data_IF_404309256283
#
_entry.id   IF_404309256283
#
_cell.length_a   1.000
_cell.length_b   1.000
_cell.length_c   1.000
_cell.angle_alpha   90.00
_cell.angle_beta   90.00
_cell.angle_gamma   90.00
#
_symmetry.space_group_name_H-M   'P 1'
#
loop_
_entity.id
_entity.type
_entity.pdbx_description
1 polymer ?
#
# COMPACT_ATOMS: atom_id res chain seq x y z
N UNK A 1 -14.13 41.07 67.00
CA UNK A 1 -14.37 40.10 65.79
C UNK A 1 -14.34 40.88 64.85
N UNK A 2 -12.96 41.68 64.24
CA UNK A 2 -13.36 42.65 63.17
C UNK A 2 -12.89 41.84 61.81
N UNK A 3 -13.69 42.00 60.58
CA UNK A 3 -13.59 41.55 59.55
C UNK A 3 -14.51 42.54 58.36
N UNK A 4 -13.81 43.62 58.33
CA UNK A 4 -13.52 44.52 57.26
C UNK A 4 -12.54 43.98 56.33
N UNK A 5 -12.42 44.24 54.75
CA UNK A 5 -12.84 44.74 53.87
C UNK A 5 -12.71 43.68 52.46
N UNK A 6 -13.89 44.17 51.47
CA UNK A 6 -13.39 43.87 49.98
C UNK A 6 -12.96 43.31 49.35
N UNK A 7 -12.97 41.99 48.61
CA UNK A 7 -12.43 40.80 47.84
C UNK A 7 -12.76 41.07 46.36
N UNK A 8 -11.90 41.51 45.08
CA UNK A 8 -11.61 42.07 44.29
C UNK A 8 -11.83 41.53 42.80
N UNK A 9 -12.68 42.15 42.11
CA UNK A 9 -13.04 42.74 40.63
C UNK A 9 -12.31 42.65 39.67
N UNK A 10 -10.81 43.06 40.01
CA UNK A 10 -9.25 42.99 39.44
C UNK A 10 -8.90 42.04 38.47
N UNK A 11 -9.16 40.86 39.62
CA UNK A 11 -7.97 39.59 39.38
C UNK A 11 -8.91 38.55 38.28
N UNK A 12 -10.38 39.20 38.05
CA UNK A 12 -10.70 38.11 37.18
C UNK A 12 -10.29 38.83 35.63
N UNK A 13 -9.93 40.20 35.67
CA UNK A 13 -9.70 40.96 34.30
C UNK A 13 -8.71 40.42 33.59
N UNK A 14 -7.50 40.74 35.08
CA UNK A 14 -6.10 40.47 34.67
C UNK A 14 -5.87 39.03 34.56
N UNK A 15 -6.67 37.45 35.20
CA UNK A 15 -7.02 36.70 34.36
C UNK A 15 -7.38 36.26 32.60
N UNK A 16 -7.97 37.31 32.52
CA UNK A 16 -8.64 36.98 31.41
C UNK A 16 -7.44 37.41 29.98
N UNK A 17 -7.10 38.74 30.80
CA UNK A 17 -6.08 39.22 29.45
C UNK A 17 -4.65 38.36 29.67
N UNK A 18 -4.19 37.34 30.68
CA UNK A 18 -3.36 36.50 30.60
C UNK A 18 -3.64 35.08 29.77
N UNK A 19 -4.85 35.06 29.74
CA UNK A 19 -5.60 33.34 29.26
C UNK A 19 -5.69 33.62 27.44
N UNK A 20 -6.27 34.34 27.30
CA UNK A 20 -6.54 34.99 25.90
C UNK A 20 -5.17 34.74 24.74
N UNK A 21 -4.49 35.43 25.25
CA UNK A 21 -2.59 35.12 24.73
C UNK A 21 -2.00 33.84 24.77
N UNK A 22 -2.45 33.30 25.57
CA UNK A 22 -1.76 32.11 25.75
C UNK A 22 -2.92 30.91 25.22
N UNK A 23 -4.08 31.05 25.13
CA UNK A 23 -5.28 30.49 24.37
C UNK A 23 -4.76 30.33 22.81
N UNK A 24 -4.49 31.78 22.73
CA UNK A 24 -4.09 32.25 20.91
C UNK A 24 -2.94 31.36 20.65
N UNK A 25 -1.67 31.25 21.34
CA UNK A 25 -0.54 30.71 21.29
C UNK A 25 -0.54 29.36 21.27
N UNK A 26 -1.65 28.58 22.70
CA UNK A 26 -1.52 26.94 22.11
C UNK A 26 -2.76 26.74 20.72
N UNK A 27 -3.64 27.39 19.97
CA UNK A 27 -4.15 27.27 18.92
C UNK A 27 -3.16 27.48 17.79
N UNK A 28 -2.28 28.03 18.18
CA UNK A 28 -1.13 28.26 16.83
C UNK A 28 -0.20 26.89 16.83
N UNK A 29 -0.35 26.83 17.81
CA UNK A 29 0.69 25.65 17.61
C UNK A 29 0.25 24.10 17.09
N UNK A 30 -1.31 24.31 17.12
CA UNK A 30 -1.81 22.89 16.53
C UNK A 30 -2.25 22.88 15.50
N UNK A 31 -1.97 24.16 14.03
CA UNK A 31 -1.80 23.86 13.18
C UNK A 31 -0.60 23.46 12.97
N UNK A 32 -0.35 22.24 12.74
CA UNK A 32 0.11 21.50 11.98
C UNK A 32 -0.38 21.45 10.75
N UNK A 33 -0.86 22.25 10.12
CA UNK A 33 -0.96 21.69 8.96
C UNK A 33 -0.64 20.69 7.87
N UNK A 34 -1.36 19.28 8.53
CA UNK A 34 -0.95 18.49 7.07
C UNK A 34 -1.33 19.28 6.11
N UNK A 35 0.25 18.98 5.26
CA UNK A 35 0.89 19.42 4.16
C UNK A 35 0.24 18.30 2.76
N UNK A 36 -0.47 18.52 3.05
CA UNK A 36 -1.52 18.28 1.47
C UNK A 36 -0.92 19.31 0.44
N UNK A 37 0.71 18.55 0.32
CA UNK A 37 1.39 19.53 -0.59
C UNK A 37 0.69 19.06 -1.96
N UNK A 38 -0.40 20.10 -2.23
CA UNK A 38 -0.76 20.60 -3.65
C UNK A 38 0.73 21.69 -4.28
N UNK A 39 1.94 20.73 -4.58
CA UNK A 39 2.78 21.15 -5.39
C UNK A 39 2.69 20.12 -6.41
N UNK A 40 2.50 20.96 -8.13
CA UNK A 40 2.28 20.03 -9.40
C UNK A 40 3.72 19.64 -9.39
N UNK A 41 4.27 18.39 -8.83
CA UNK A 41 5.04 18.16 -8.95
C UNK A 41 4.30 16.80 -9.20
N UNK A 42 3.95 16.34 -10.73
CA UNK A 42 3.32 14.98 -10.94
C UNK A 42 4.31 14.14 -10.27
N UNK A 43 3.62 12.92 -9.80
CA UNK A 43 4.02 12.02 -9.19
C UNK A 43 4.88 10.59 -10.31
N UNK A 44 5.10 9.69 -9.86
CA UNK A 44 5.79 9.03 -10.95
C UNK A 44 4.59 7.94 -11.00
N UNK A 45 3.91 7.10 -12.21
CA UNK A 45 3.15 6.71 -11.89
C UNK A 45 3.33 4.83 -11.58
N UNK A 46 4.86 4.78 -11.39
CA UNK A 46 5.59 3.64 -10.47
C UNK A 46 4.83 3.80 -8.74
N UNK A 47 5.15 4.98 -8.75
CA UNK A 47 4.81 5.27 -7.47
C UNK A 47 3.26 5.66 -6.93
N UNK A 48 2.30 5.29 -7.71
CA UNK A 48 0.93 5.15 -7.43
C UNK A 48 0.49 4.54 -6.32
N UNK A 49 -0.22 4.37 -5.61
CA UNK A 49 -0.59 3.70 -4.45
C UNK A 49 -2.08 2.89 -4.76
N UNK A 50 -1.92 1.65 -4.27
CA UNK A 50 -3.26 0.70 -4.45
C UNK A 50 -4.57 1.24 -4.02
N UNK A 51 -5.52 1.23 -5.43
CA UNK A 51 -6.69 2.27 -5.66
C UNK A 51 -6.45 3.23 -6.23
N UNK A 52 -5.55 3.64 -6.37
CA UNK A 52 -4.91 4.93 -7.99
C UNK A 52 -4.77 4.45 -9.18
N UNK A 53 -4.49 3.30 -9.53
CA UNK A 53 -4.90 2.51 -10.88
C UNK A 53 -5.17 1.13 -11.21
N UNK A 54 -5.57 0.66 -11.98
CA UNK A 54 -6.04 -0.34 -12.79
C UNK A 54 -5.63 -1.14 -13.42
N UNK A 55 -4.90 -2.54 -12.83
CA UNK A 55 -4.06 -3.07 -13.99
C UNK A 55 -5.24 -4.77 -14.88
N UNK A 56 -4.30 -4.48 -15.79
CA UNK A 56 -5.15 -5.68 -16.58
C UNK A 56 -4.30 -7.13 -16.06
N UNK A 57 -5.39 -7.69 -17.03
CA UNK A 57 -4.89 -9.42 -17.21
C UNK A 57 -3.87 -9.59 -17.24
N UNK A 58 -2.54 -10.46 -16.51
CA UNK A 58 -1.33 -10.38 -16.46
C UNK A 58 -1.30 -11.97 -18.01
N UNK A 59 -0.02 -11.88 -18.19
CA UNK A 59 0.06 -12.69 -19.29
C UNK A 59 0.70 -14.46 -18.22
N UNK A 60 0.18 -15.16 -18.74
CA UNK A 60 -0.02 -16.06 -18.00
C UNK A 60 0.62 -17.27 -18.79
N UNK A 61 1.49 -17.88 -17.58
CA UNK A 61 2.53 -19.06 -18.72
C UNK A 61 2.11 -20.64 -18.34
N UNK A 62 1.43 -20.77 -19.83
CA UNK A 62 0.31 -22.06 -20.03
C UNK A 62 0.86 -23.26 -19.77
N UNK A 63 2.57 -23.44 -18.88
CA UNK A 63 2.84 -24.63 -18.68
C UNK A 63 2.48 -24.29 -16.80
N UNK A 64 2.95 -23.78 -15.72
CA UNK A 64 3.46 -23.26 -15.03
C UNK A 64 1.94 -22.58 -14.54
N UNK A 65 1.35 -21.65 -15.36
CA UNK A 65 -0.14 -20.96 -14.84
C UNK A 65 0.29 -20.08 -13.62
N UNK A 66 1.74 -19.65 -13.86
CA UNK A 66 2.34 -18.37 -13.11
C UNK A 66 2.34 -17.13 -14.51
N UNK A 67 2.32 -16.35 -13.76
CA UNK A 67 2.65 -15.02 -14.28
C UNK A 67 3.78 -15.01 -14.58
N UNK A 68 4.25 -14.72 -16.37
CA UNK A 68 5.32 -14.53 -17.11
C UNK A 68 6.47 -13.82 -16.78
N UNK A 69 7.31 -13.87 -16.69
CA UNK A 69 8.48 -13.33 -16.57
C UNK A 69 8.77 -12.34 -14.51
N UNK A 70 8.01 -13.76 -13.89
CA UNK A 70 8.46 -13.73 -12.78
C UNK A 70 9.47 -13.36 -12.51
N UNK A 71 9.93 -12.79 -11.45
CA UNK A 71 11.64 -13.12 -11.20
C UNK A 71 11.83 -13.74 -9.52
N UNK A 72 12.61 -14.58 -9.61
CA UNK A 72 13.04 -15.63 -8.50
C UNK A 72 12.94 -14.71 -7.35
N UNK A 73 14.45 -13.59 -7.68
CA UNK A 73 15.33 -12.97 -6.10
C UNK A 73 14.07 -12.28 -5.67
N UNK A 74 12.97 -11.20 -6.59
CA UNK A 74 12.66 -10.00 -6.45
C UNK A 74 11.05 -10.60 -5.71
N UNK A 75 10.69 -11.89 -6.52
CA UNK A 75 9.11 -12.07 -6.17
C UNK A 75 8.54 -10.82 -7.11
N UNK A 76 8.62 -10.73 -7.82
CA UNK A 76 8.14 -9.64 -8.80
C UNK A 76 7.87 -10.09 -10.03
N UNK A 77 6.43 -9.75 -11.18
CA UNK A 77 6.16 -9.50 -11.96
C UNK A 77 5.68 -7.82 -12.60
N UNK A 78 5.89 -8.10 -13.75
CA UNK A 78 5.20 -6.68 -14.63
C UNK A 78 4.09 -6.83 -15.19
N UNK A 79 3.43 -6.02 -14.95
CA UNK A 79 1.63 -6.01 -15.85
C UNK A 79 1.53 -4.84 -15.83
N UNK A 80 0.99 -4.09 -17.12
CA UNK A 80 0.87 -3.15 -17.42
C UNK A 80 -1.18 -2.61 -16.50
N UNK A 81 -0.69 -1.58 -16.14
CA UNK A 81 -1.72 -1.09 -15.40
C UNK A 81 -2.07 0.61 -16.09
N UNK A 82 -3.41 0.83 -15.79
CA UNK A 82 -3.82 2.13 -16.25
C UNK A 82 -4.18 2.64 -15.15
N UNK A 83 -4.37 4.51 -14.87
CA UNK A 83 -4.36 5.33 -13.83
C UNK A 83 -5.82 5.66 -13.40
N UNK A 84 -6.17 5.73 -12.81
CA UNK A 84 -7.69 5.93 -12.12
C UNK A 84 -8.31 7.31 -13.07
N UNK A 85 -9.31 7.12 -13.09
CA UNK A 85 -10.05 8.94 -13.75
C UNK A 85 -9.72 9.86 -12.78
N UNK A 86 -9.23 11.02 -13.49
CA UNK A 86 -8.93 12.29 -12.54
C UNK A 86 -7.51 11.74 -11.73
N UNK A 87 -6.61 11.06 -12.09
CA UNK A 87 -5.29 10.81 -11.55
C UNK A 87 -4.19 11.20 -12.56
N UNK A 88 -3.31 12.09 -12.56
CA UNK A 88 -2.10 12.57 -13.29
C UNK A 88 -1.06 12.05 -12.98
N UNK A 89 -0.35 11.13 -13.63
CA UNK A 89 1.21 10.92 -13.24
C UNK A 89 2.38 10.79 -14.31
N UNK A 90 3.21 10.80 -13.96
CA UNK A 90 4.95 11.00 -14.96
C UNK A 90 4.90 9.63 -15.36
N UNK A 91 5.35 8.77 -16.69
CA UNK A 91 5.95 8.30 -16.98
C UNK A 91 4.76 6.62 -17.40
N UNK A 92 3.32 7.81 -17.93
CA UNK A 92 2.23 7.35 -19.13
C UNK A 92 2.73 7.24 -20.51
N UNK A 93 2.91 5.59 -20.93
CA UNK A 93 2.82 5.32 -22.51
C UNK A 93 1.85 6.04 -23.32
N UNK A 94 1.89 6.44 -24.31
CA UNK A 94 1.11 6.90 -25.32
C UNK A 94 -0.26 6.33 -25.46
N UNK A 95 -0.65 5.26 -24.75
CA UNK A 95 -1.43 4.08 -24.63
C UNK A 95 -2.26 4.48 -23.52
N UNK A 96 -1.89 5.60 -23.00
CA UNK A 96 -2.39 5.66 -21.27
C UNK A 96 -2.05 4.40 -20.42
N UNK A 97 -1.18 3.46 -20.36
CA UNK A 97 -1.32 2.76 -19.88
C UNK A 97 0.47 2.44 -18.85
N UNK A 98 0.56 2.15 -17.99
CA UNK A 98 1.89 1.88 -17.72
C UNK A 98 2.17 0.58 -16.95
N UNK A 99 3.87 0.44 -16.90
CA UNK A 99 4.42 -0.92 -16.46
C UNK A 99 4.55 -0.39 -14.86
N UNK A 100 4.11 -1.87 -14.30
CA UNK A 100 3.81 -2.07 -12.29
C UNK A 100 4.18 -3.22 -12.31
N UNK A 101 5.44 -3.52 -11.26
CA UNK A 101 5.76 -4.32 -10.60
C UNK A 101 4.58 -5.06 -9.40
N UNK A 102 4.25 -6.04 -9.75
CA UNK A 102 3.23 -7.09 -9.21
C UNK A 102 3.82 -7.74 -8.17
N UNK A 103 3.37 -7.83 -6.91
CA UNK A 103 3.80 -9.22 -6.43
C UNK A 103 3.36 -10.47 -6.79
N UNK A 104 4.59 -11.63 -6.97
CA UNK A 104 4.44 -13.29 -7.60
C UNK A 104 5.17 -14.17 -7.04
N UNK A 105 3.94 -15.09 -7.10
CA UNK A 105 4.88 -16.23 -6.71
C UNK A 105 5.54 -17.39 -7.59
N UNK A 106 7.19 -17.10 -7.47
CA UNK A 106 8.04 -17.96 -8.66
C UNK A 106 7.62 -19.13 -8.67
N UNK A 107 7.88 -19.84 -9.60
CA UNK A 107 7.97 -21.04 -9.95
C UNK A 107 8.89 -21.61 -10.14
N UNK A 108 9.30 -23.34 -10.19
CA UNK A 108 10.54 -24.09 -10.40
C UNK A 108 10.44 -24.58 -11.60
N UNK A 109 9.25 -24.13 -12.51
CA UNK A 109 8.64 -24.42 -14.26
C UNK A 109 8.00 -25.72 -14.18
N UNK A 110 7.81 -25.93 -12.68
CA UNK A 110 6.74 -27.43 -12.60
C UNK A 110 5.17 -27.16 -13.45
N UNK A 111 5.05 -28.18 -14.10
CA UNK A 111 3.62 -28.45 -14.92
C UNK A 111 2.43 -28.13 -14.41
N UNK A 112 1.43 -27.13 -14.45
CA UNK A 112 0.51 -27.61 -13.49
C UNK A 112 -0.32 -28.53 -14.12
N UNK A 113 -0.38 -28.96 -15.56
CA UNK A 113 -1.41 -30.18 -16.03
C UNK A 113 -0.78 -31.15 -15.67
N UNK A 114 0.66 -31.85 -15.33
CA UNK A 114 1.02 -33.00 -14.61
C UNK A 114 1.08 -33.06 -13.39
N UNK A 115 1.20 -31.50 -12.58
CA UNK A 115 0.49 -31.55 -11.45
C UNK A 115 -0.87 -32.23 -11.04
N UNK A 116 -1.60 -31.80 -11.94
CA UNK A 116 -3.35 -32.24 -12.07
C UNK A 116 -3.21 -33.85 -12.14
N UNK A 117 -2.70 -34.34 -13.03
CA UNK A 117 -2.95 -35.66 -13.70
C UNK A 117 -2.09 -36.59 -12.67
N UNK A 118 -0.29 -36.08 -11.86
CA UNK A 118 -0.44 -37.22 -10.95
C UNK A 118 -1.81 -37.01 -9.60
N UNK A 119 -1.44 -35.56 -9.05
CA UNK A 119 -2.95 -35.29 -8.43
C UNK A 119 -3.63 -37.24 -8.51
N UNK A 120 -4.48 -37.03 -9.50
CA UNK A 120 -5.60 -38.16 -10.24
C UNK A 120 -5.20 -39.35 -10.51
N UNK A 121 -4.13 -39.26 -10.54
CA UNK A 121 -3.62 -40.96 -10.51
C UNK A 121 -2.30 -41.66 -9.43
N UNK A 122 -2.05 -40.43 -8.98
CA UNK A 122 -0.84 -40.83 -7.87
C UNK A 122 -1.14 -39.99 -6.74
N UNK A 123 -2.27 -39.91 -6.90
CA UNK A 123 -2.81 -39.16 -5.20
C UNK A 123 -3.00 -39.38 -3.83
N UNK A 124 -2.89 -41.41 -3.98
CA UNK A 124 -2.88 -42.01 -3.30
C UNK A 124 -1.68 -42.55 -2.57
N UNK A 125 -0.53 -42.47 -3.09
CA UNK A 125 1.23 -42.10 -2.65
C UNK A 125 1.86 -40.96 -2.96
N UNK A 126 0.96 -40.17 -3.19
CA UNK A 126 1.35 -38.83 -2.71
C UNK A 126 2.64 -38.17 -3.64
N UNK A 127 2.74 -38.61 -4.72
CA UNK A 127 3.63 -38.38 -5.73
C UNK A 127 3.60 -37.00 -6.01
N UNK A 128 2.28 -36.22 -6.30
CA UNK A 128 1.85 -35.19 -6.70
C UNK A 128 2.64 -34.13 -6.01
N UNK A 129 2.81 -34.37 -4.40
CA UNK A 129 3.05 -33.32 -3.49
C UNK A 129 5.06 -33.34 -3.56
N UNK A 130 5.77 -34.92 -4.17
CA UNK A 130 6.84 -34.81 -4.18
C UNK A 130 7.51 -33.34 -5.55
N UNK A 131 6.47 -33.65 -6.57
CA UNK A 131 6.51 -33.27 -7.88
C UNK A 131 6.02 -31.53 -7.59
N UNK A 132 5.60 -30.90 -6.91
CA UNK A 132 5.37 -29.81 -6.90
C UNK A 132 6.77 -29.09 -5.68
N UNK A 133 7.40 -29.94 -5.10
CA UNK A 133 8.72 -29.24 -4.39
C UNK A 133 7.71 -29.21 -3.18
N UNK A 134 6.74 -29.84 -2.59
CA UNK A 134 6.77 -29.49 -0.88
C UNK A 134 6.75 -31.00 0.02
N UNK A 135 8.13 -31.10 -0.05
CA UNK A 135 8.58 -32.35 1.06
C UNK A 135 7.68 -32.04 2.21
N UNK A 136 6.92 -32.82 2.76
CA UNK A 136 6.51 -32.66 3.75
C UNK A 136 7.92 -32.12 4.97
N UNK A 137 7.87 -30.67 5.95
CA UNK A 137 9.12 -30.73 6.64
C UNK A 137 8.24 -31.73 7.63
N UNK A 138 8.54 -33.11 7.51
CA UNK A 138 8.44 -33.56 8.98
C UNK A 138 9.38 -32.85 9.91
N UNK A 139 8.83 -32.62 11.24
CA UNK A 139 9.90 -32.08 12.24
C UNK A 139 10.50 -32.69 13.00
#
# INVERSE_FOLDING_TARGET
>A
MSLDPDLPRKDMYSVLLVILPVVTQTLASTVEGHQDSEEDSLKACSDLLIGQYLCGEPEIDPKTQSIQGCSKDTRTGYVWCTPAPGVTCNGLHKNGTFPKNVPCEWTNGQSFETALLLSIFLGMFGVDRFYLGYPALGE
#
